data_IF_058456135229
#
_entry.id   IF_058456135229
#
_cell.length_a   1.000
_cell.length_b   1.000
_cell.length_c   1.000
_cell.angle_alpha   90.00
_cell.angle_beta   90.00
_cell.angle_gamma   90.00
#
_symmetry.space_group_name_H-M   'P 1'
#
loop_
_entity.id
_entity.type
_entity.pdbx_description
1 polymer ?
#
# COMPACT_ATOMS: atom_id res chain seq x y z
N UNK A 1 2.86 95.04 -8.81
CA UNK A 1 2.67 95.40 -10.27
C UNK A 1 3.31 94.65 -11.05
N UNK A 2 2.88 94.83 -12.34
CA UNK A 2 2.90 93.98 -13.81
C UNK A 2 2.13 92.51 -13.56
N UNK A 3 1.20 92.35 -13.97
CA UNK A 3 0.10 92.13 -15.07
C UNK A 3 0.02 91.01 -16.28
N UNK A 4 -1.10 90.11 -15.93
CA UNK A 4 -1.34 89.21 -17.10
C UNK A 4 -1.39 89.14 -18.14
N UNK A 5 -1.15 87.88 -18.36
CA UNK A 5 -1.38 87.23 -19.74
C UNK A 5 -1.67 85.84 -20.37
N UNK A 6 -3.24 85.23 -20.15
CA UNK A 6 -3.57 84.94 -21.24
C UNK A 6 -3.18 83.18 -22.04
N UNK A 7 -3.17 82.52 -22.21
CA UNK A 7 -4.17 81.54 -23.14
C UNK A 7 -4.49 80.74 -22.68
N UNK A 8 -5.69 80.45 -22.91
CA UNK A 8 -6.66 79.41 -22.06
C UNK A 8 -6.62 78.20 -23.69
N UNK A 9 -6.10 77.05 -23.50
CA UNK A 9 -6.15 76.32 -24.35
C UNK A 9 -6.82 74.71 -23.65
N UNK A 10 -8.15 74.36 -23.81
CA UNK A 10 -8.77 73.48 -23.90
C UNK A 10 -8.50 72.14 -24.70
N UNK A 11 -8.27 70.61 -24.06
CA UNK A 11 -8.63 69.58 -24.55
C UNK A 11 -6.65 68.89 -25.07
N UNK A 12 -6.27 68.20 -24.34
CA UNK A 12 -6.86 66.70 -24.83
C UNK A 12 -5.50 65.60 -24.07
N UNK A 13 -5.55 64.80 -22.54
CA UNK A 13 -4.98 64.28 -22.20
C UNK A 13 -4.42 63.00 -23.32
N UNK A 14 -2.75 63.40 -23.73
CA UNK A 14 -2.18 62.04 -24.84
C UNK A 14 -1.89 60.91 -23.76
N UNK A 15 -3.24 59.80 -23.73
CA UNK A 15 -2.62 58.70 -23.74
C UNK A 15 -2.07 58.16 -24.33
N UNK A 16 -0.69 57.78 -23.21
CA UNK A 16 0.45 57.23 -23.59
C UNK A 16 -0.05 55.67 -23.39
N UNK A 17 -0.47 55.35 -24.36
CA UNK A 17 -0.63 53.89 -25.02
C UNK A 17 0.15 52.85 -23.85
N UNK A 18 -0.13 52.47 -22.92
CA UNK A 18 -0.04 50.99 -22.67
C UNK A 18 0.26 49.89 -23.83
N UNK A 19 1.15 49.96 -23.94
CA UNK A 19 1.67 48.83 -24.99
C UNK A 19 2.14 48.09 -23.89
N UNK A 20 1.00 46.89 -23.58
CA UNK A 20 1.22 45.49 -22.59
C UNK A 20 1.87 44.67 -23.73
N UNK A 21 3.63 44.20 -23.13
CA UNK A 21 4.14 43.31 -23.96
C UNK A 21 3.03 42.02 -23.07
N UNK A 22 2.40 41.45 -24.54
CA UNK A 22 1.16 40.42 -24.15
C UNK A 22 2.49 39.26 -24.57
N UNK A 23 2.56 38.23 -23.34
CA UNK A 23 3.14 37.21 -23.70
C UNK A 23 2.45 36.29 -24.17
N UNK A 24 2.43 35.26 -25.55
CA UNK A 24 1.55 34.31 -25.94
C UNK A 24 2.39 33.51 -25.35
N UNK A 25 2.05 31.78 -24.75
CA UNK A 25 2.66 30.67 -24.36
C UNK A 25 2.36 30.12 -26.30
N UNK A 26 4.22 30.27 -26.25
CA UNK A 26 4.14 28.93 -27.72
C UNK A 26 4.74 27.54 -27.53
N UNK A 27 4.40 26.91 -27.96
CA UNK A 27 4.69 25.20 -27.76
C UNK A 27 5.86 25.43 -28.20
N UNK A 28 5.99 24.10 -27.99
CA UNK A 28 7.92 23.60 -28.39
C UNK A 28 8.38 23.66 -29.76
N UNK A 29 7.24 24.00 -30.95
CA UNK A 29 7.83 24.13 -32.09
C UNK A 29 7.31 25.60 -32.67
N UNK A 30 7.37 26.32 -31.20
CA UNK A 30 7.02 27.66 -32.02
C UNK A 30 5.50 28.44 -32.39
N UNK A 31 4.36 27.45 -32.11
CA UNK A 31 3.07 28.07 -32.67
C UNK A 31 2.44 28.67 -31.37
N UNK A 32 1.82 29.63 -31.69
CA UNK A 32 1.06 30.09 -30.46
C UNK A 32 -0.14 29.46 -29.97
N UNK A 33 -0.07 29.02 -28.74
CA UNK A 33 -1.31 28.25 -28.00
C UNK A 33 -2.27 29.19 -27.91
N UNK A 34 -3.47 29.03 -28.23
CA UNK A 34 -5.10 29.47 -28.15
C UNK A 34 -5.54 28.83 -27.26
N UNK A 35 -6.51 29.65 -26.09
CA UNK A 35 -7.11 29.06 -24.91
C UNK A 35 -8.32 28.49 -25.83
N UNK A 36 -8.60 27.32 -26.44
CA UNK A 36 -10.12 26.54 -26.62
C UNK A 36 -10.68 26.41 -25.34
N UNK A 37 -12.18 26.94 -25.53
CA UNK A 37 -12.59 26.42 -24.22
C UNK A 37 -12.36 24.71 -24.21
N UNK A 38 -12.63 24.43 -22.64
CA UNK A 38 -12.10 23.19 -22.49
C UNK A 38 -13.37 22.11 -22.88
N UNK A 39 -12.84 21.05 -23.49
CA UNK A 39 -13.88 20.21 -23.76
C UNK A 39 -14.85 19.46 -22.54
N UNK A 40 -16.01 19.27 -22.86
CA UNK A 40 -16.79 19.03 -21.76
C UNK A 40 -16.86 17.86 -21.20
N UNK A 41 -15.65 16.91 -20.84
CA UNK A 41 -15.43 15.72 -21.11
C UNK A 41 -16.08 15.16 -19.47
N UNK A 42 -17.02 14.56 -19.59
CA UNK A 42 -17.69 13.47 -18.60
C UNK A 42 -16.75 12.41 -18.18
N UNK A 43 -15.90 13.22 -17.63
CA UNK A 43 -14.89 12.19 -17.35
C UNK A 43 -14.35 12.28 -15.31
N UNK A 44 -14.97 11.40 -15.31
CA UNK A 44 -14.92 11.02 -13.56
C UNK A 44 -13.76 11.39 -13.20
N UNK A 45 -13.62 12.71 -12.49
CA UNK A 45 -12.35 13.23 -12.16
C UNK A 45 -11.49 12.07 -10.52
N UNK A 46 -10.66 11.86 -11.07
CA UNK A 46 -10.28 10.36 -10.12
C UNK A 46 -9.67 11.36 -9.31
N UNK A 47 -10.41 11.69 -7.39
CA UNK A 47 -9.89 12.11 -6.51
C UNK A 47 -8.85 11.41 -6.34
N UNK A 48 -7.57 12.73 -6.01
CA UNK A 48 -6.54 11.98 -5.36
C UNK A 48 -6.55 10.76 -4.48
N UNK A 49 -5.72 9.84 -5.01
CA UNK A 49 -5.62 8.46 -3.45
C UNK A 49 -4.95 8.98 -3.00
N UNK A 50 -6.18 8.83 -1.70
CA UNK A 50 -5.71 9.57 -0.16
C UNK A 50 -4.32 8.66 0.30
N UNK A 51 -3.09 8.57 0.84
CA UNK A 51 -1.75 7.94 1.24
C UNK A 51 -2.60 6.70 2.15
N UNK A 52 -2.43 5.25 1.23
CA UNK A 52 -2.78 4.26 1.66
C UNK A 52 -2.07 4.03 3.06
N UNK A 53 -3.23 3.79 4.67
CA UNK A 53 -3.04 4.18 5.47
C UNK A 53 -2.17 2.27 5.88
N UNK A 54 -0.62 1.82 6.36
CA UNK A 54 0.23 1.04 6.76
C UNK A 54 -0.75 0.19 7.61
N UNK A 55 -1.80 -0.56 6.75
CA UNK A 55 -2.29 -1.70 7.72
C UNK A 55 -1.60 -2.97 7.76
N UNK A 56 -2.73 -3.68 8.36
CA UNK A 56 -1.94 -5.21 9.00
C UNK A 56 -2.03 -5.75 7.50
N UNK A 57 -0.54 -6.71 7.17
CA UNK A 57 -0.25 -6.89 6.29
C UNK A 57 -1.05 -8.77 6.27
N UNK A 58 -1.59 -9.05 5.63
CA UNK A 58 -1.98 -10.44 5.66
C UNK A 58 -1.59 -11.59 4.38
N UNK A 59 -1.00 -11.94 4.74
CA UNK A 59 -0.20 -13.22 3.93
C UNK A 59 -0.50 -14.63 3.85
N UNK A 60 -0.31 -15.15 2.97
CA UNK A 60 -1.08 -16.23 2.87
C UNK A 60 0.16 -17.50 3.07
N UNK A 61 -0.71 -18.62 3.92
CA UNK A 61 0.63 -19.64 4.52
C UNK A 61 -0.34 -20.64 3.50
N UNK A 62 0.65 -21.73 3.16
CA UNK A 62 0.20 -23.15 2.43
C UNK A 62 1.05 -23.65 3.61
N UNK A 63 0.75 -24.76 4.12
CA UNK A 63 1.41 -26.24 4.64
C UNK A 63 1.73 -27.47 3.75
N UNK A 64 2.16 -27.59 3.23
CA UNK A 64 2.76 -28.64 2.46
C UNK A 64 3.01 -30.15 3.19
N UNK A 65 2.50 -31.25 3.12
CA UNK A 65 3.14 -32.78 4.20
C UNK A 65 4.22 -32.92 4.19
N UNK A 66 5.13 -32.86 5.23
CA UNK A 66 6.37 -34.02 5.19
C UNK A 66 6.43 -34.77 5.82
N UNK A 67 5.50 -35.55 6.43
CA UNK A 67 4.93 -36.98 6.99
C UNK A 67 4.25 -37.59 6.35
N UNK A 68 3.81 -38.92 7.16
CA UNK A 68 2.97 -39.93 6.44
C UNK A 68 1.87 -39.11 6.73
N UNK A 69 1.92 -39.17 8.20
CA UNK A 69 0.65 -38.39 9.42
C UNK A 69 -0.33 -37.38 8.71
N UNK A 70 0.71 -36.67 7.72
CA UNK A 70 0.45 -34.95 7.17
C UNK A 70 -0.45 -35.42 5.91
N UNK A 71 -0.09 -36.22 5.33
CA UNK A 71 0.34 -36.91 3.90
C UNK A 71 -1.68 -37.05 3.53
N UNK A 72 -2.11 -38.33 4.65
CA UNK A 72 -3.29 -38.32 5.05
C UNK A 72 -4.49 -37.42 4.96
N UNK A 73 -4.36 -36.03 5.13
CA UNK A 73 -4.72 -35.09 5.43
C UNK A 73 -4.57 -33.86 4.17
N UNK A 74 -3.36 -34.22 3.62
CA UNK A 74 -3.08 -33.27 2.57
C UNK A 74 -2.72 -31.66 2.55
N UNK A 75 -3.01 -31.11 2.04
CA UNK A 75 -2.24 -29.32 1.88
C UNK A 75 -3.22 -28.81 2.68
N UNK A 76 -2.65 -28.10 3.97
CA UNK A 76 -3.33 -27.27 5.06
C UNK A 76 -2.96 -26.25 4.29
N UNK A 77 -3.47 -24.81 4.30
CA UNK A 77 -4.03 -23.43 4.15
C UNK A 77 -4.51 -22.57 5.09
N UNK A 78 -3.73 -21.40 5.41
CA UNK A 78 -4.16 -20.42 6.29
C UNK A 78 -3.58 -19.15 6.13
N UNK A 79 -3.47 -18.34 6.93
CA UNK A 79 -3.37 -16.71 6.64
C UNK A 79 -2.53 -16.40 8.00
N UNK A 80 -1.24 -15.56 7.85
CA UNK A 80 -0.55 -14.72 9.11
C UNK A 80 -0.79 -13.38 8.19
N UNK A 81 -1.82 -12.26 10.03
CA UNK A 81 -1.64 -11.44 9.52
C UNK A 81 -0.82 -10.57 10.45
N UNK A 82 0.41 -10.22 9.63
CA UNK A 82 1.52 -9.56 10.51
C UNK A 82 0.28 -7.83 10.96
N UNK A 83 0.68 -7.69 12.24
CA UNK A 83 -0.32 -6.14 12.99
C UNK A 83 0.79 -5.12 12.88
N UNK A 84 1.90 -5.32 12.45
CA UNK A 84 3.11 -3.80 12.27
C UNK A 84 3.56 -3.75 14.00
N UNK A 85 3.44 -4.38 14.62
CA UNK A 85 3.52 -4.19 16.39
C UNK A 85 4.64 -5.40 16.59
N UNK A 86 5.21 -6.20 16.14
CA UNK A 86 6.00 -7.28 16.77
C UNK A 86 5.33 -8.27 16.32
N UNK A 87 3.73 -8.20 16.50
CA UNK A 87 3.08 -9.60 17.06
C UNK A 87 2.48 -9.54 15.70
N UNK A 88 1.97 -11.36 15.29
CA UNK A 88 1.31 -11.25 14.09
C UNK A 88 0.32 -12.51 14.60
N UNK A 89 -1.21 -12.32 13.95
CA UNK A 89 -2.23 -13.50 14.06
C UNK A 89 -1.93 -14.78 13.22
N UNK A 90 -2.00 -15.55 13.68
CA UNK A 90 -1.91 -16.93 12.58
C UNK A 90 -3.56 -17.67 12.57
N UNK A 91 -3.85 -17.97 11.29
CA UNK A 91 -5.13 -18.77 11.01
C UNK A 91 -5.10 -20.08 10.29
N UNK A 92 -5.77 -20.47 10.26
CA UNK A 92 -5.21 -22.61 9.66
C UNK A 92 -6.15 -23.16 9.71
N UNK A 93 -6.49 -23.70 8.44
CA UNK A 93 -7.68 -24.64 8.83
C UNK A 93 -7.33 -26.07 8.64
N UNK A 94 -7.56 -26.99 9.67
CA UNK A 94 -6.76 -27.76 9.72
C UNK A 94 -7.93 -29.29 10.26
N UNK A 95 -8.52 -30.26 9.55
CA UNK A 95 -9.35 -31.21 9.47
C UNK A 95 -10.93 -30.82 9.75
N UNK A 96 -11.14 -29.67 9.38
CA UNK A 96 -12.10 -28.94 9.34
C UNK A 96 -12.19 -28.21 10.11
N UNK A 97 -11.30 -27.80 11.37
CA UNK A 97 -11.14 -27.30 12.42
C UNK A 97 -10.25 -25.53 12.17
N UNK A 98 -10.45 -24.96 12.87
CA UNK A 98 -9.70 -23.71 12.84
C UNK A 98 -8.79 -23.23 14.16
N UNK A 99 -7.73 -23.51 13.74
CA UNK A 99 -6.22 -23.26 14.61
C UNK A 99 -6.39 -21.55 14.63
N UNK A 100 -6.30 -20.86 15.51
CA UNK A 100 -6.21 -19.43 16.13
C UNK A 100 -4.68 -19.41 16.89
N UNK A 101 -4.03 -18.31 16.71
CA UNK A 101 -3.23 -18.00 17.57
C UNK A 101 -1.92 -17.09 17.26
N UNK A 102 -0.94 -16.73 17.37
CA UNK A 102 0.39 -15.33 17.67
C UNK A 102 1.47 -15.73 16.89
N UNK A 103 2.25 -14.92 15.73
CA UNK A 103 3.53 -15.65 15.62
C UNK A 103 4.16 -14.18 15.89
N UNK A 104 5.06 -14.01 16.30
CA UNK A 104 6.40 -13.59 16.61
C UNK A 104 7.65 -13.39 16.05
N UNK A 105 8.27 -12.55 15.72
CA UNK A 105 9.80 -12.77 15.41
C UNK A 105 10.60 -12.98 16.76
N UNK A 106 11.62 -13.54 16.49
CA UNK A 106 12.83 -13.76 17.36
C UNK A 106 13.26 -12.92 17.77
N UNK A 107 13.94 -12.26 19.28
CA UNK A 107 14.61 -10.87 19.20
C UNK A 107 16.03 -10.53 18.64
N UNK A 108 16.83 -11.97 18.20
CA UNK A 108 17.87 -12.20 17.92
C UNK A 108 18.01 -12.29 16.32
N UNK A 109 17.01 -12.66 15.61
CA UNK A 109 17.02 -12.39 14.30
C UNK A 109 15.41 -12.00 13.99
N UNK A 110 15.48 -10.62 13.26
CA UNK A 110 14.45 -10.03 12.95
C UNK A 110 13.88 -11.35 11.78
N UNK A 111 14.33 -12.15 10.83
CA UNK A 111 13.71 -12.85 9.89
C UNK A 111 13.47 -14.03 10.53
N UNK A 112 13.60 -14.41 11.53
CA UNK A 112 13.17 -15.83 12.52
C UNK A 112 12.09 -15.41 13.01
N UNK A 113 11.01 -16.61 13.35
CA UNK A 113 10.00 -16.05 13.88
C UNK A 113 9.35 -17.77 14.46
N UNK A 114 8.35 -17.35 15.64
CA UNK A 114 7.58 -18.65 15.91
C UNK A 114 6.24 -18.35 15.92
N UNK A 115 5.45 -19.45 15.62
CA UNK A 115 3.97 -19.45 15.49
C UNK A 115 3.29 -20.22 16.06
N UNK A 116 2.71 -20.36 17.13
CA UNK A 116 1.67 -21.21 17.80
C UNK A 116 0.09 -20.91 17.57
N UNK A 117 -0.21 -21.78 17.75
CA UNK A 117 -1.75 -21.72 17.28
C UNK A 117 -2.27 -23.40 18.03
N UNK A 118 -4.19 -22.95 18.43
CA UNK A 118 -4.34 -23.58 19.03
C UNK A 118 -5.84 -23.56 18.71
N UNK A 119 -6.31 -25.41 18.91
CA UNK A 119 -8.14 -25.60 18.17
C UNK A 119 -9.04 -25.65 19.27
N UNK A 120 -10.34 -24.83 19.01
CA UNK A 120 -11.13 -25.19 20.07
C UNK A 120 -11.48 -26.72 21.34
N UNK A 121 -11.11 -27.34 20.10
CA UNK A 121 -11.21 -29.21 20.43
C UNK A 121 -9.50 -29.71 21.18
N UNK A 122 -8.75 -28.68 21.60
CA UNK A 122 -7.56 -29.07 22.13
C UNK A 122 -6.32 -29.70 21.29
N UNK A 123 -6.46 -29.28 19.93
CA UNK A 123 -5.17 -29.42 19.41
C UNK A 123 -4.36 -28.18 19.58
N UNK A 124 -3.44 -28.67 19.61
CA UNK A 124 -2.03 -27.42 19.31
C UNK A 124 -1.04 -27.83 18.23
N UNK A 125 -0.64 -26.30 17.99
CA UNK A 125 0.50 -26.54 16.96
C UNK A 125 1.88 -25.64 16.96
N UNK A 126 2.93 -25.87 16.64
CA UNK A 126 4.04 -24.61 16.86
C UNK A 126 5.07 -25.06 15.47
N UNK A 127 5.25 -23.55 14.73
CA UNK A 127 5.84 -23.60 13.66
C UNK A 127 6.83 -22.69 13.83
N UNK A 128 8.15 -22.84 13.47
CA UNK A 128 9.24 -22.05 13.18
C UNK A 128 9.24 -21.88 11.26
N UNK A 129 9.66 -20.54 11.63
CA UNK A 129 9.52 -19.84 10.17
C UNK A 129 10.68 -18.99 10.12
N UNK A 130 11.30 -18.83 8.85
CA UNK A 130 12.69 -17.65 8.56
C UNK A 130 11.75 -16.54 7.23
N UNK A 131 11.41 -15.67 7.15
CA UNK A 131 11.38 -14.65 6.30
C UNK A 131 11.80 -14.59 5.52
N UNK A 132 12.36 -14.79 4.04
CA UNK A 132 13.06 -14.10 2.70
C UNK A 132 12.57 -12.89 2.65
N UNK A 133 11.84 -12.55 2.60
CA UNK A 133 11.21 -10.88 2.26
C UNK A 133 10.37 -10.74 3.16
N UNK A 134 9.50 -9.42 2.79
CA UNK A 134 8.98 -8.88 4.13
C UNK A 134 6.98 -9.52 3.81
N UNK A 135 7.51 -10.47 3.01
CA UNK A 135 5.60 -10.82 2.95
C UNK A 135 5.67 -12.86 2.39
N UNK A 136 7.19 -12.74 2.15
CA UNK A 136 7.26 -14.51 1.79
C UNK A 136 8.34 -14.92 2.50
N UNK A 137 8.17 -15.89 2.76
CA UNK A 137 9.14 -17.20 3.64
C UNK A 137 8.65 -18.52 3.74
N UNK A 138 9.88 -19.32 4.81
CA UNK A 138 9.92 -20.85 4.30
C UNK A 138 9.89 -21.31 6.01
N UNK A 139 9.55 -22.05 6.06
CA UNK A 139 9.47 -22.92 7.81
C UNK A 139 8.97 -24.29 7.59
N UNK A 140 8.81 -24.77 9.05
CA UNK A 140 8.09 -26.08 9.22
C UNK A 140 7.33 -26.07 10.65
N UNK A 141 6.37 -26.70 10.62
CA UNK A 141 4.99 -26.74 11.01
C UNK A 141 5.04 -28.25 11.99
N UNK A 142 4.78 -28.79 12.92
CA UNK A 142 4.62 -29.21 13.94
C UNK A 142 3.01 -29.83 15.27
N UNK A 143 2.11 -30.45 14.39
CA UNK A 143 0.78 -30.21 15.23
C UNK A 143 0.82 -31.01 16.63
N UNK A 144 0.22 -31.22 17.48
CA UNK A 144 0.00 -32.19 18.11
C UNK A 144 0.03 -34.00 18.12
N UNK A 145 -0.11 -33.99 17.74
CA UNK A 145 -0.60 -35.32 16.96
C UNK A 145 0.56 -35.45 16.13
N UNK A 146 1.76 -34.96 15.91
CA UNK A 146 3.05 -35.15 15.22
C UNK A 146 3.13 -35.24 14.03
N UNK A 147 1.92 -34.74 13.34
CA UNK A 147 2.15 -34.47 11.85
C UNK A 147 3.15 -33.34 11.55
N UNK A 148 3.93 -33.92 10.28
CA UNK A 148 4.61 -32.58 10.62
C UNK A 148 4.47 -31.93 8.68
N UNK A 149 4.58 -30.48 8.68
CA UNK A 149 4.21 -29.84 7.50
C UNK A 149 5.47 -29.14 7.05
N UNK A 150 5.97 -28.89 5.91
CA UNK A 150 6.64 -27.34 5.13
C UNK A 150 5.41 -26.71 5.22
N UNK A 151 6.26 -25.29 5.71
CA UNK A 151 5.11 -24.11 5.80
C UNK A 151 5.60 -22.93 5.16
N UNK A 152 4.95 -22.65 4.01
CA UNK A 152 5.21 -21.48 2.25
C UNK A 152 4.37 -20.60 3.37
N UNK A 153 4.99 -18.82 3.51
CA UNK A 153 4.69 -17.84 3.51
C UNK A 153 4.77 -16.93 2.10
N UNK A 154 3.93 -16.69 1.81
CA UNK A 154 3.67 -15.56 0.49
C UNK A 154 3.34 -16.59 -0.79
N UNK A 155 2.49 -16.05 -1.58
CA UNK A 155 2.63 -17.16 -3.11
C UNK A 155 2.34 -15.20 -3.78
#
# INVERSE_FOLDING_TARGET
MKTLMRTTLIVLPLAVILGGCYVLPMDRYGNPIWPTPPPTYKGQVGTPSAPQKVGPITISARLYPDSELAAETGVVTGTVTNMLTGKGRFNLSYKGETYTGEATRVSNDSRRGVASAFSPKGGYMSCEYQMNTPRQGAGTCIFSNGAKYKLHLGG
#
